data_IF_762207932582
#
_entry.id   IF_762207932582
#
_cell.length_a   1.000
_cell.length_b   1.000
_cell.length_c   1.000
_cell.angle_alpha   90.00
_cell.angle_beta   90.00
_cell.angle_gamma   90.00
#
_symmetry.space_group_name_H-M   'P 1'
#
loop_
_entity.id
_entity.type
_entity.pdbx_description
1 polymer ?
#
# COMPACT_ATOMS: atom_id res chain seq x y z
N UNK A 1 -3.78 11.61 -29.33
CA UNK A 1 -4.53 10.60 -30.12
C UNK A 1 -3.68 9.02 -29.94
N UNK A 2 -2.81 9.14 -30.08
CA UNK A 2 -1.61 8.02 -30.16
C UNK A 2 -2.07 6.56 -29.28
N UNK A 3 -2.09 7.01 -27.42
CA UNK A 3 -2.31 6.78 -26.54
C UNK A 3 -3.53 6.18 -25.81
N UNK A 4 -4.43 7.28 -26.46
CA UNK A 4 -5.99 7.11 -25.48
C UNK A 4 -5.87 8.07 -24.56
N UNK A 5 -4.79 8.17 -23.60
CA UNK A 5 -4.92 9.01 -22.57
C UNK A 5 -4.32 10.59 -22.51
N UNK A 6 -5.78 11.26 -22.36
CA UNK A 6 -5.34 12.68 -22.81
C UNK A 6 -4.65 13.35 -21.36
N UNK A 7 -3.56 14.27 -21.11
CA UNK A 7 -2.81 15.49 -20.50
C UNK A 7 -3.02 16.50 -20.10
N UNK A 8 -3.32 17.34 -19.62
CA UNK A 8 -3.29 18.72 -19.07
C UNK A 8 -2.37 19.46 -18.56
N UNK A 9 -1.61 20.45 -18.79
CA UNK A 9 -0.91 21.27 -17.47
C UNK A 9 -1.83 21.18 -15.95
N UNK A 10 -3.11 21.40 -16.29
CA UNK A 10 -3.32 20.89 -14.53
C UNK A 10 -4.73 20.33 -14.39
N UNK A 11 -5.07 19.16 -14.26
CA UNK A 11 -6.40 18.09 -14.27
C UNK A 11 -7.20 18.10 -13.23
N UNK A 12 -8.38 18.77 -13.12
CA UNK A 12 -9.18 18.59 -12.29
C UNK A 12 -9.77 17.20 -11.99
N UNK A 13 -10.70 16.50 -11.21
CA UNK A 13 -11.10 15.35 -11.08
C UNK A 13 -12.15 15.40 -9.73
N UNK A 14 -13.41 15.30 -9.72
CA UNK A 14 -14.42 15.62 -8.23
C UNK A 14 -15.69 16.11 -9.43
N UNK A 15 -16.71 16.38 -8.12
CA UNK A 15 -18.08 16.94 -8.24
C UNK A 15 -17.97 18.33 -9.01
N UNK A 16 -18.52 18.40 -9.96
CA UNK A 16 -18.19 19.70 -11.25
C UNK A 16 -18.92 20.71 -10.31
N UNK A 17 -19.83 20.75 -8.98
CA UNK A 17 -20.26 21.78 -8.51
C UNK A 17 -19.26 21.62 -6.79
N UNK A 18 -18.22 21.30 -6.82
CA UNK A 18 -17.40 21.04 -5.79
C UNK A 18 -16.96 22.40 -4.84
N UNK A 19 -17.21 22.35 -3.84
CA UNK A 19 -17.13 23.96 -2.47
C UNK A 19 -15.76 23.55 -2.16
N UNK A 20 -14.94 22.49 -2.01
CA UNK A 20 -13.57 22.36 -1.41
C UNK A 20 -13.36 21.46 -2.62
N UNK A 21 -11.46 22.09 -2.51
CA UNK A 21 -10.60 21.47 -3.58
C UNK A 21 -9.78 21.21 -3.14
N UNK A 22 -8.74 20.35 -3.36
CA UNK A 22 -7.58 19.95 -2.99
C UNK A 22 -6.23 20.21 -4.05
N UNK A 23 -5.17 21.19 -3.78
CA UNK A 23 -4.64 21.12 -5.08
C UNK A 23 -3.00 20.21 -4.58
N UNK A 24 -2.70 19.42 -5.51
CA UNK A 24 -1.53 18.71 -5.04
C UNK A 24 -0.59 18.69 -6.28
N UNK A 25 0.13 17.94 -6.15
CA UNK A 25 1.80 17.48 -7.22
C UNK A 25 2.26 15.56 -6.74
N UNK A 26 2.70 15.37 -7.63
CA UNK A 26 3.02 13.82 -7.92
C UNK A 26 2.22 12.93 -7.96
N UNK A 27 2.53 11.76 -6.78
CA UNK A 27 1.73 10.26 -6.78
C UNK A 27 0.75 10.92 -5.54
N UNK A 28 1.10 11.38 -4.45
CA UNK A 28 0.05 11.67 -3.66
C UNK A 28 -1.47 11.84 -4.23
N UNK A 29 -1.57 12.69 -5.17
CA UNK A 29 -2.45 13.37 -6.50
C UNK A 29 -3.60 11.81 -6.13
N UNK A 30 -2.95 10.84 -6.49
CA UNK A 30 -3.79 9.43 -6.75
C UNK A 30 -4.36 9.33 -5.36
N UNK A 31 -3.61 9.34 -4.10
CA UNK A 31 -4.78 8.72 -3.38
C UNK A 31 -5.74 9.80 -2.58
N UNK A 32 -5.19 11.41 -3.18
CA UNK A 32 -6.72 12.52 -2.81
C UNK A 32 -7.74 12.04 -3.71
N UNK A 33 -7.40 11.16 -4.85
CA UNK A 33 -8.18 11.40 -6.43
C UNK A 33 -9.21 10.37 -5.04
N UNK A 34 -8.60 9.13 -5.21
CA UNK A 34 -8.98 8.05 -4.12
C UNK A 34 -10.37 8.36 -3.13
N UNK A 35 -10.00 9.27 -2.11
CA UNK A 35 -10.39 10.01 -1.40
C UNK A 35 -11.65 11.12 -1.78
N UNK A 36 -11.44 11.54 -2.77
CA UNK A 36 -12.87 12.21 -3.06
C UNK A 36 -13.52 11.13 -4.35
N UNK A 37 -13.18 10.25 -4.62
CA UNK A 37 -14.12 9.45 -5.19
C UNK A 37 -15.10 8.95 -3.95
N UNK A 38 -14.15 8.33 -2.54
CA UNK A 38 -14.81 7.85 -1.65
C UNK A 38 -16.22 8.85 -1.27
N UNK A 39 -15.58 10.24 -0.59
CA UNK A 39 -16.48 11.32 -0.31
C UNK A 39 -18.15 11.33 -1.42
N UNK A 40 -17.47 11.56 -3.04
CA UNK A 40 -18.46 11.91 -3.12
C UNK A 40 -19.57 10.86 -3.29
N UNK A 41 -19.23 9.49 -3.58
CA UNK A 41 -19.26 8.16 -3.26
C UNK A 41 -20.87 8.59 -1.87
N UNK A 42 -20.51 9.04 -0.75
CA UNK A 42 -20.75 9.18 0.52
C UNK A 42 -21.42 10.80 0.39
N UNK A 43 -22.07 10.90 -0.80
CA UNK A 43 -22.74 12.54 -0.43
C UNK A 43 -21.98 14.24 -0.40
N UNK A 44 -20.77 13.95 -0.31
CA UNK A 44 -19.69 14.84 0.18
C UNK A 44 -19.46 15.71 -1.50
N UNK A 45 -18.80 17.28 -1.09
CA UNK A 45 -18.96 17.22 -3.10
C UNK A 45 -17.63 18.25 -3.12
N UNK A 46 -16.41 17.18 -3.05
CA UNK A 46 -14.81 17.37 -3.52
C UNK A 46 -14.42 17.17 -3.98
N UNK A 47 -13.42 18.14 -4.73
CA UNK A 47 -12.21 17.92 -5.94
C UNK A 47 -11.23 17.43 -5.62
N UNK A 48 -10.52 17.35 -6.44
CA UNK A 48 -8.77 17.58 -6.88
C UNK A 48 -8.68 17.94 -8.13
N UNK A 49 -7.60 19.15 -8.11
CA UNK A 49 -6.80 19.80 -9.19
C UNK A 49 -5.28 18.95 -8.86
N UNK A 50 -4.86 18.19 -10.27
CA UNK A 50 -3.44 17.77 -9.85
C UNK A 50 -2.58 18.51 -10.98
N UNK A 51 -2.13 18.78 -10.31
CA UNK A 51 -0.39 19.56 -10.88
C UNK A 51 0.48 19.19 -12.15
N UNK A 52 0.24 19.13 -13.31
CA UNK A 52 1.14 18.50 -14.07
C UNK A 52 2.39 19.24 -14.54
N UNK A 53 2.23 20.66 -14.93
CA UNK A 53 3.30 21.33 -15.48
C UNK A 53 3.38 22.55 -14.02
N UNK A 54 4.68 22.21 -13.25
CA UNK A 54 4.40 23.52 -12.01
C UNK A 54 5.32 24.47 -12.72
N UNK A 55 5.80 24.37 -13.63
CA UNK A 55 7.08 25.33 -14.67
C UNK A 55 6.89 25.04 -15.70
N UNK A 56 7.50 26.48 -16.53
CA UNK A 56 6.09 27.64 -16.46
C UNK A 56 5.16 27.38 -15.81
N UNK A 57 4.39 28.28 -14.65
CA UNK A 57 3.15 28.28 -14.37
C UNK A 57 2.26 29.07 -15.29
N UNK A 58 1.19 28.35 -15.71
CA UNK A 58 -0.18 28.89 -16.37
C UNK A 58 -0.94 29.32 -15.85
N UNK A 59 -1.46 30.67 -15.49
CA UNK A 59 -2.05 30.90 -14.52
C UNK A 59 -3.63 30.69 -14.99
N UNK A 60 -3.68 30.49 -16.27
CA UNK A 60 -5.05 31.27 -17.11
C UNK A 60 -5.59 29.62 -17.09
N UNK A 61 -4.89 28.67 -17.24
CA UNK A 61 -4.84 27.24 -17.47
C UNK A 61 -5.19 26.53 -15.92
N UNK A 62 -4.72 27.05 -15.11
CA UNK A 62 -5.10 26.74 -13.97
C UNK A 62 -6.12 27.18 -13.54
N UNK A 63 -6.68 28.36 -13.32
CA UNK A 63 -7.87 29.24 -13.39
C UNK A 63 -8.86 28.03 -14.51
N UNK A 64 -8.86 27.88 -15.14
CA UNK A 64 -9.54 27.58 -15.90
C UNK A 64 -10.42 26.06 -15.79
N UNK A 65 -9.03 25.21 -15.05
CA UNK A 65 -9.39 23.50 -14.59
C UNK A 65 -10.11 23.61 -13.24
N UNK A 66 -10.13 24.96 -12.54
CA UNK A 66 -10.73 25.13 -11.09
C UNK A 66 -11.98 25.52 -11.12
N UNK A 67 -13.05 24.11 -10.45
CA UNK A 67 -14.03 24.81 -10.43
C UNK A 67 -14.68 26.27 -10.14
N UNK A 68 -15.76 26.98 -10.93
CA UNK A 68 -16.22 27.93 -10.10
C UNK A 68 -16.72 28.29 -8.47
N UNK A 69 -17.14 26.95 -8.60
CA UNK A 69 -18.29 27.09 -7.40
C UNK A 69 -16.85 26.81 -6.00
N UNK A 70 -15.39 26.33 -6.29
CA UNK A 70 -14.76 26.15 -5.50
C UNK A 70 -14.33 27.55 -4.28
N UNK A 71 -14.83 26.95 -3.06
CA UNK A 71 -14.73 28.15 -2.43
C UNK A 71 -13.64 28.11 -1.14
N UNK A 72 -12.79 26.71 -1.25
CA UNK A 72 -11.88 26.33 0.02
C UNK A 72 -10.86 25.49 -0.55
N UNK A 73 -10.23 26.18 -0.89
CA UNK A 73 -8.73 25.89 -1.68
C UNK A 73 -7.70 25.05 -0.32
N UNK A 74 -7.31 23.74 -0.48
CA UNK A 74 -6.07 23.53 0.28
C UNK A 74 -4.94 22.97 -0.88
N UNK A 75 -3.56 23.45 -0.43
CA UNK A 75 -2.89 23.10 -1.40
C UNK A 75 -1.58 22.35 -0.53
N UNK A 76 -1.38 21.09 -0.68
CA UNK A 76 -0.39 20.04 -0.54
C UNK A 76 0.65 20.24 -0.83
N UNK A 77 1.95 20.51 -0.47
CA UNK A 77 3.09 20.37 -0.71
C UNK A 77 3.71 19.11 -0.13
N UNK A 78 5.04 18.65 -0.65
CA UNK A 78 5.38 17.75 -0.11
C UNK A 78 6.95 17.94 0.25
N UNK A 79 7.12 18.95 0.79
CA UNK A 79 8.42 19.39 0.87
C UNK A 79 8.27 20.57 2.18
N UNK A 80 9.22 21.83 2.62
CA UNK A 80 9.25 22.17 3.90
C UNK A 80 10.36 23.13 3.72
N UNK A 81 9.86 24.48 3.90
CA UNK A 81 10.81 25.64 3.58
C UNK A 81 10.85 25.86 4.86
N UNK A 82 11.86 25.79 5.40
CA UNK A 82 11.77 26.23 6.82
C UNK A 82 11.95 27.92 7.40
N UNK A 83 10.80 28.93 7.51
CA UNK A 83 11.40 30.06 8.04
C UNK A 83 10.67 31.23 6.93
N UNK A 84 10.30 29.90 5.51
CA UNK A 84 9.10 30.91 4.96
C UNK A 84 7.59 30.84 5.16
N UNK A 85 6.94 32.21 4.48
CA UNK A 85 5.65 32.18 5.33
C UNK A 85 4.46 31.25 4.38
N UNK A 86 4.81 30.46 3.53
CA UNK A 86 4.71 29.17 2.92
C UNK A 86 5.28 28.22 1.78
N UNK A 87 4.78 27.26 1.60
CA UNK A 87 5.12 26.33 0.40
C UNK A 87 5.20 26.69 -0.82
N UNK A 88 6.33 25.95 -1.86
CA UNK A 88 5.90 26.84 -3.12
C UNK A 88 5.04 26.80 -3.78
N UNK A 89 4.16 25.82 -3.67
CA UNK A 89 2.94 25.35 -4.50
C UNK A 89 1.65 26.11 -3.94
N UNK A 90 1.83 26.35 -2.58
CA UNK A 90 0.92 27.10 -2.13
C UNK A 90 0.97 28.66 -2.19
N UNK A 91 2.18 28.95 -2.40
CA UNK A 91 2.66 30.54 -2.77
C UNK A 91 2.11 30.63 -4.29
N UNK A 92 2.32 29.65 -5.18
CA UNK A 92 2.01 29.79 -6.65
C UNK A 92 0.41 30.33 -6.64
N UNK A 93 -0.44 28.97 -5.99
CA UNK A 93 -1.86 29.05 -6.12
C UNK A 93 -2.65 30.59 -5.55
N UNK A 94 -2.20 30.41 -3.91
CA UNK A 94 -2.47 31.55 -3.52
C UNK A 94 -1.99 32.87 -4.15
N UNK A 95 -1.31 32.71 -4.63
CA UNK A 95 -0.54 34.12 -5.60
C UNK A 95 -1.59 34.36 -6.89
N UNK A 96 -2.06 33.47 -7.44
CA UNK A 96 -2.65 33.43 -8.74
C UNK A 96 -4.52 33.48 -8.21
N UNK A 97 -4.73 33.11 -7.50
CA UNK A 97 -5.66 33.21 -6.76
C UNK A 97 -6.05 34.24 -6.54
N UNK A 98 -5.01 35.45 -5.72
CA UNK A 98 -5.21 36.63 -5.38
C UNK A 98 -5.57 37.67 -6.03
N UNK A 99 -4.36 37.26 -7.81
CA UNK A 99 -4.38 38.04 -8.28
C UNK A 99 -5.98 38.14 -9.82
N UNK A 100 -6.22 36.86 -9.53
CA UNK A 100 -7.68 36.78 -9.79
C UNK A 100 -9.00 37.67 -10.23
N UNK A 101 -9.08 37.34 -8.32
CA UNK A 101 -9.97 38.00 -7.48
C UNK A 101 -9.67 39.08 -7.68
N UNK A 102 -8.61 40.37 -7.74
CA UNK A 102 -8.29 41.20 -7.77
C UNK A 102 -8.53 41.97 -9.31
N UNK A 103 -8.37 41.17 -10.23
CA UNK A 103 -9.07 41.58 -11.51
C UNK A 103 -10.14 41.01 -11.78
N UNK A 104 -11.05 40.72 -11.50
CA UNK A 104 -12.39 40.48 -11.33
C UNK A 104 -13.21 40.37 -10.37
N UNK A 105 -13.51 41.22 -9.70
CA UNK A 105 -14.64 41.32 -8.36
C UNK A 105 -15.53 40.32 -8.00
N UNK A 106 -15.84 40.11 -9.58
CA UNK A 106 -17.14 39.29 -9.42
C UNK A 106 -16.79 37.82 -9.24
N UNK A 107 -15.38 37.03 -8.94
CA UNK A 107 -15.46 35.96 -8.38
C UNK A 107 -15.13 36.01 -7.21
N UNK A 108 -15.87 34.69 -6.47
CA UNK A 108 -15.93 34.62 -4.93
C UNK A 108 -14.55 34.47 -4.44
N UNK A 109 -13.96 35.42 -3.46
CA UNK A 109 -13.30 35.08 -2.18
C UNK A 109 -12.85 34.04 -1.81
N UNK A 110 -12.11 33.24 -1.74
CA UNK A 110 -11.90 31.97 -1.55
C UNK A 110 -10.92 32.13 -0.48
N UNK A 111 -10.96 30.81 0.53
CA UNK A 111 -10.26 30.79 1.57
C UNK A 111 -9.09 29.73 0.87
N UNK A 112 -7.44 30.25 1.13
CA UNK A 112 -6.54 29.52 0.82
C UNK A 112 -5.93 29.05 1.69
N UNK A 113 -5.78 27.52 2.10
CA UNK A 113 -4.92 27.14 2.95
C UNK A 113 -4.12 26.50 2.46
N UNK A 114 -2.54 26.04 3.03
CA UNK A 114 -1.20 25.22 2.82
C UNK A 114 -1.50 24.40 3.68
N UNK A 115 -0.63 22.90 3.60
CA UNK A 115 -0.15 22.17 4.95
C UNK A 115 0.74 21.13 3.71
N UNK A 116 1.35 19.94 4.87
CA UNK A 116 2.49 19.45 4.42
C UNK A 116 1.84 17.77 4.13
N UNK A 117 2.93 17.00 3.12
CA UNK A 117 2.75 16.02 3.44
C UNK A 117 3.68 15.18 3.13
N UNK A 118 3.60 13.81 3.41
CA UNK A 118 4.72 12.91 2.40
C UNK A 118 6.61 13.04 2.65
N UNK A 119 6.91 13.94 3.07
CA UNK A 119 8.30 13.99 3.37
C UNK A 119 8.98 13.26 3.77
N UNK A 120 10.06 12.69 3.19
CA UNK A 120 11.11 11.42 2.88
C UNK A 120 10.42 9.92 2.91
N UNK A 121 9.18 10.03 2.15
CA UNK A 121 8.39 9.00 1.92
C UNK A 121 7.08 8.64 3.08
N UNK A 122 7.54 9.40 4.24
CA UNK A 122 5.88 9.69 5.15
C UNK A 122 4.62 8.60 4.17
N UNK A 123 4.38 7.88 5.01
CA UNK A 123 2.78 7.30 4.18
C UNK A 123 1.91 8.48 3.73
N UNK A 124 1.04 8.44 2.99
CA UNK A 124 0.06 9.62 2.30
C UNK A 124 -0.83 8.17 2.27
N UNK A 125 -2.06 8.51 3.43
CA UNK A 125 -3.25 7.41 2.70
C UNK A 125 -4.41 8.52 2.29
N UNK A 126 -5.21 7.34 2.11
CA UNK A 126 -6.52 8.06 1.13
C UNK A 126 -7.59 9.00 2.42
N UNK A 127 -7.49 8.47 3.86
CA UNK A 127 -7.73 8.69 4.82
C UNK A 127 -7.14 9.97 5.43
N UNK A 128 -5.79 10.26 5.48
CA UNK A 128 -5.05 11.43 5.13
C UNK A 128 -5.60 12.18 4.55
N UNK A 129 -6.04 12.28 3.21
CA UNK A 129 -6.50 13.18 2.59
C UNK A 129 -7.69 13.41 2.86
N UNK A 130 -8.74 12.57 3.26
CA UNK A 130 -9.45 12.93 3.98
C UNK A 130 -9.88 13.90 4.84
N UNK A 131 -8.89 13.66 6.35
CA UNK A 131 -8.57 14.50 7.07
C UNK A 131 -8.53 15.89 7.07
N UNK A 132 -7.39 16.06 5.88
CA UNK A 132 -7.84 17.35 4.81
C UNK A 132 -8.84 18.05 4.36
N UNK A 133 -9.81 17.40 3.96
CA UNK A 133 -11.15 17.94 3.42
C UNK A 133 -12.03 18.15 4.87
N UNK A 134 -11.83 17.23 5.73
CA UNK A 134 -13.06 17.66 7.30
C UNK A 134 -11.98 18.87 7.95
N UNK A 135 -10.80 19.25 7.88
CA UNK A 135 -10.26 20.46 8.20
C UNK A 135 -10.57 21.34 7.65
N UNK A 136 -10.78 21.26 6.56
CA UNK A 136 -11.52 22.23 5.75
C UNK A 136 -13.31 22.89 5.55
N UNK A 137 -13.97 21.76 6.41
CA UNK A 137 -15.34 21.76 7.14
C UNK A 137 -15.28 22.58 8.76
N UNK A 138 -14.28 22.53 9.08
CA UNK A 138 -13.84 23.87 10.08
C UNK A 138 -14.78 25.12 10.36
N UNK A 139 -14.92 25.61 11.37
CA UNK A 139 -15.61 26.99 11.25
C UNK A 139 -14.11 27.84 11.02
N UNK A 140 -13.16 27.60 11.82
CA UNK A 140 -11.54 27.45 11.68
C UNK A 140 -10.48 26.62 11.32
N UNK A 141 -10.67 26.58 9.57
CA UNK A 141 -9.26 25.28 9.43
C UNK A 141 -8.25 26.14 10.04
N UNK A 142 -7.42 25.12 10.44
CA UNK A 142 -6.11 25.03 10.38
C UNK A 142 -5.48 25.41 9.23
N UNK A 143 -4.55 25.97 9.24
CA UNK A 143 -3.33 26.41 8.19
C UNK A 143 -1.68 25.97 8.54
N UNK A 144 -1.28 26.05 7.51
CA UNK A 144 0.31 25.99 8.10
C UNK A 144 0.67 24.26 8.88
N UNK A 145 -0.82 23.40 8.21
CA UNK A 145 -0.80 22.27 9.01
C UNK A 145 0.58 20.99 8.33
N UNK A 146 0.38 20.13 9.23
CA UNK A 146 1.14 18.82 8.54
C UNK A 146 0.24 17.27 8.62
N UNK A 147 0.24 16.38 8.00
CA UNK A 147 -0.77 15.52 7.71
C UNK A 147 0.01 13.68 7.80
N UNK A 148 -0.06 12.89 8.85
CA UNK A 148 0.64 11.58 8.63
C UNK A 148 1.67 11.52 10.11
N UNK A 149 1.45 12.74 10.51
CA UNK A 149 2.45 12.39 11.85
C UNK A 149 1.59 13.22 13.20
N UNK A 150 2.24 12.65 14.17
CA UNK A 150 1.69 13.30 14.89
C UNK A 150 2.57 14.61 15.85
N UNK A 151 2.29 15.75 15.72
CA UNK A 151 3.40 16.94 15.98
C UNK A 151 2.41 17.48 17.70
N UNK A 152 2.98 16.87 18.60
CA UNK A 152 2.87 17.15 20.11
C UNK A 152 3.84 18.25 20.73
N UNK A 153 4.79 19.21 19.72
CA UNK A 153 5.62 20.35 20.00
C UNK A 153 4.61 21.62 19.57
N UNK A 154 4.24 21.75 18.01
CA UNK A 154 3.50 22.69 17.43
C UNK A 154 2.43 22.26 16.88
N UNK A 155 1.90 21.30 17.32
CA UNK A 155 0.37 21.20 17.51
C UNK A 155 -0.51 21.22 16.13
N UNK A 156 0.51 21.18 14.68
CA UNK A 156 -0.29 21.61 13.81
C UNK A 156 -0.46 20.26 12.99
N UNK A 157 -0.13 18.89 13.25
CA UNK A 157 -0.76 17.52 12.97
C UNK A 157 -2.16 17.90 12.77
N UNK A 158 -2.66 17.48 11.59
CA UNK A 158 -4.23 16.91 11.48
C UNK A 158 -4.24 15.78 12.28
N UNK A 159 -5.67 15.94 13.15
CA UNK A 159 -5.91 14.51 13.50
C UNK A 159 -6.42 13.44 12.18
N UNK A 160 -6.34 12.08 13.00
CA UNK A 160 -6.88 10.82 11.89
C UNK A 160 -8.18 11.47 11.70
N UNK A 161 -8.78 10.97 9.88
CA UNK A 161 -10.10 11.39 9.50
C UNK A 161 -11.19 10.48 10.85
N UNK A 162 -12.49 11.25 10.71
CA UNK A 162 -13.56 10.61 11.26
C UNK A 162 -14.52 9.97 10.26
N UNK A 163 -14.36 10.58 9.08
CA UNK A 163 -15.59 10.01 8.01
C UNK A 163 -14.73 8.37 6.95
N UNK A 164 -13.06 8.78 7.21
CA UNK A 164 -13.04 7.47 6.71
C UNK A 164 -11.44 6.93 7.62
N UNK A 165 -11.58 6.11 8.55
CA UNK A 165 -10.45 5.87 9.14
C UNK A 165 -9.56 5.12 8.89
N UNK A 166 -8.12 5.24 9.01
CA UNK A 166 -7.00 4.59 8.53
C UNK A 166 -7.34 3.32 8.46
N UNK A 167 -7.00 2.21 7.61
CA UNK A 167 -7.01 0.77 7.41
C UNK A 167 -8.29 0.63 6.61
N UNK A 168 -9.46 0.85 6.43
CA UNK A 168 -10.51 0.95 5.67
C UNK A 168 -10.64 1.06 4.07
N UNK A 169 -10.58 0.02 3.43
CA UNK A 169 -10.49 -0.29 2.08
C UNK A 169 -10.71 0.79 1.25
N UNK A 170 -10.80 1.54 0.37
CA UNK A 170 -11.21 2.53 -0.73
C UNK A 170 -10.48 2.06 -2.01
N UNK A 171 -10.14 0.57 -2.08
CA UNK A 171 -9.40 0.31 -3.26
C UNK A 171 -11.28 -0.11 -4.16
N UNK A 172 -10.72 -0.23 -5.79
CA UNK A 172 -11.64 -0.71 -6.06
C UNK A 172 -12.26 -2.12 -6.27
N UNK A 173 -13.61 -2.81 -6.11
CA UNK A 173 -13.96 -4.27 -5.53
C UNK A 173 -13.34 -5.15 -6.40
N UNK A 174 -13.13 -5.98 -6.05
CA UNK A 174 -11.96 -7.43 -6.70
C UNK A 174 -10.13 -7.09 -6.88
N UNK A 175 -10.07 -5.72 -6.16
CA UNK A 175 -8.25 -5.77 -5.65
C UNK A 175 -8.12 -6.56 -4.61
N UNK A 176 -7.13 -7.53 -5.04
CA UNK A 176 -6.65 -8.70 -4.15
C UNK A 176 -4.93 -8.39 -3.52
N UNK A 177 -5.34 -8.06 -2.66
CA UNK A 177 -3.86 -7.25 -1.87
C UNK A 177 -3.22 -8.45 -1.02
N UNK A 178 -1.33 -8.59 -1.51
CA UNK A 178 -0.79 -9.27 -0.47
C UNK A 178 0.63 -8.38 0.36
N UNK A 179 0.61 -9.01 1.04
CA UNK A 179 2.01 -8.17 1.77
C UNK A 179 2.98 -9.69 2.11
N UNK A 180 4.60 -9.96 1.87
CA UNK A 180 5.54 -10.25 1.80
C UNK A 180 6.44 -10.30 3.09
N UNK A 181 6.77 -10.88 3.95
CA UNK A 181 7.82 -10.14 4.56
C UNK A 181 9.16 -11.37 4.44
N UNK A 182 9.78 -10.91 3.87
CA UNK A 182 11.46 -11.61 3.52
C UNK A 182 12.47 -11.34 4.14
N UNK A 183 13.49 -11.68 3.70
CA UNK A 183 15.09 -11.41 4.49
C UNK A 183 16.07 -11.24 3.34
N UNK A 184 17.11 -10.14 3.47
CA UNK A 184 17.68 -9.88 2.16
C UNK A 184 18.48 -10.51 2.05
N UNK A 185 18.26 -11.03 0.72
CA UNK A 185 19.12 -12.34 -0.14
C UNK A 185 18.29 -13.56 -0.04
N UNK A 186 17.13 -13.52 0.40
CA UNK A 186 16.40 -14.79 0.52
C UNK A 186 15.71 -15.15 -0.86
N UNK A 187 15.62 -14.56 -1.71
CA UNK A 187 14.89 -14.42 -2.99
C UNK A 187 13.83 -13.79 -2.59
N UNK A 188 13.02 -13.59 -1.94
CA UNK A 188 10.91 -13.10 -1.91
C UNK A 188 11.06 -12.23 -2.96
N UNK A 189 11.58 -10.79 -2.94
CA UNK A 189 11.49 -9.88 -3.70
C UNK A 189 11.67 -10.33 -5.39
N UNK A 190 12.30 -11.36 -5.54
CA UNK A 190 12.66 -12.13 -7.32
C UNK A 190 11.54 -12.43 -7.93
N UNK A 191 10.82 -13.55 -6.48
CA UNK A 191 10.40 -14.41 -6.56
C UNK A 191 8.45 -13.77 -6.80
N UNK A 192 8.49 -12.58 -5.99
CA UNK A 192 7.30 -11.36 -6.12
C UNK A 192 7.43 -10.64 -7.68
N UNK A 193 8.55 -10.02 -7.81
CA UNK A 193 8.93 -9.29 -9.29
C UNK A 193 8.22 -10.31 -10.44
N UNK A 194 9.01 -11.84 -10.60
CA UNK A 194 8.38 -13.16 -11.57
C UNK A 194 6.70 -13.26 -11.46
N UNK A 195 6.36 -13.25 -10.23
CA UNK A 195 5.16 -13.24 -10.00
C UNK A 195 3.96 -12.34 -10.22
N UNK A 196 4.52 -11.21 -10.28
CA UNK A 196 4.10 -10.06 -11.32
C UNK A 196 3.79 -10.53 -12.45
N UNK A 197 5.05 -10.31 -12.81
CA UNK A 197 5.09 -10.40 -14.55
C UNK A 197 4.17 -11.39 -15.20
N UNK A 198 4.41 -12.83 -14.64
CA UNK A 198 2.99 -13.98 -14.51
C UNK A 198 1.68 -13.63 -14.81
N UNK A 199 1.17 -12.65 -13.86
CA UNK A 199 0.31 -12.56 -13.78
C UNK A 199 -0.07 -11.68 -14.27
N UNK A 200 0.26 -10.74 -14.36
CA UNK A 200 0.14 -9.33 -15.64
C UNK A 200 0.46 -9.61 -16.85
N UNK A 201 1.28 -10.65 -17.41
CA UNK A 201 1.46 -11.35 -18.49
C UNK A 201 0.76 -11.98 -19.19
N UNK A 202 -0.50 -13.04 -18.26
CA UNK A 202 -0.99 -13.95 -18.66
C UNK A 202 -2.43 -13.38 -18.05
N UNK A 203 -2.94 -12.32 -17.97
CA UNK A 203 -4.27 -11.60 -17.55
C UNK A 203 -4.34 -10.48 -17.75
N UNK A 204 -6.01 -10.09 -17.89
CA UNK A 204 -6.08 -9.07 -18.17
C UNK A 204 -6.29 -7.86 -16.68
N UNK A 205 -5.62 -8.82 -15.62
CA UNK A 205 -5.51 -7.73 -14.00
C UNK A 205 -4.66 -6.61 -14.62
N UNK A 206 -4.70 -5.67 -13.75
CA UNK A 206 -3.71 -4.74 -13.58
C UNK A 206 -2.98 -4.85 -12.20
N UNK A 207 -1.84 -4.81 -12.26
CA UNK A 207 -0.66 -5.22 -11.08
C UNK A 207 0.39 -3.89 -10.32
N UNK A 208 -0.04 -4.05 -9.40
CA UNK A 208 0.98 -3.15 -8.57
C UNK A 208 1.89 -3.72 -7.93
N UNK A 209 3.10 -3.15 -7.65
CA UNK A 209 4.03 -3.49 -6.72
C UNK A 209 4.64 -2.33 -5.54
N UNK A 210 5.19 -2.58 -4.76
CA UNK A 210 6.04 -1.60 -4.07
C UNK A 210 6.73 -2.57 -2.94
N UNK A 211 8.14 -2.31 -3.11
CA UNK A 211 9.37 -3.18 -2.46
C UNK A 211 9.82 -2.21 -0.97
N UNK A 212 9.52 -2.43 0.38
CA UNK A 212 10.08 -1.65 1.02
C UNK A 212 11.31 -2.64 1.77
N UNK A 213 12.38 -1.76 1.83
CA UNK A 213 14.22 -2.18 2.04
C UNK A 213 14.34 -1.88 3.37
N UNK A 214 14.90 -2.83 4.20
CA UNK A 214 15.64 -1.99 5.10
C UNK A 214 17.27 -1.13 4.50
N UNK A 215 17.69 -0.36 5.44
CA UNK A 215 19.08 0.89 5.49
C UNK A 215 19.88 -0.64 5.11
N UNK A 216 20.33 -1.61 5.81
CA UNK A 216 21.16 -2.73 5.59
C UNK A 216 21.35 -3.28 4.64
N UNK A 217 22.48 -3.02 3.84
CA UNK A 217 22.78 -3.86 2.72
C UNK A 217 22.48 -5.42 2.47
N UNK A 218 22.52 -6.14 3.52
CA UNK A 218 22.61 -7.35 3.40
C UNK A 218 22.32 -7.94 5.03
N UNK A 219 20.70 -8.76 4.88
CA UNK A 219 19.99 -9.79 5.89
C UNK A 219 19.34 -8.84 7.02
N UNK A 220 19.31 -7.74 6.33
CA UNK A 220 17.75 -6.87 6.29
C UNK A 220 16.61 -7.37 6.23
N UNK A 221 15.65 -6.55 6.87
CA UNK A 221 13.90 -6.75 6.86
C UNK A 221 13.74 -6.31 5.30
N UNK A 222 12.77 -6.95 4.37
CA UNK A 222 11.96 -6.65 3.20
C UNK A 222 10.83 -7.16 3.40
N UNK A 223 9.65 -6.00 2.98
CA UNK A 223 8.46 -6.01 2.79
C UNK A 223 7.70 -5.65 1.49
N UNK A 224 7.13 -6.67 0.78
CA UNK A 224 6.78 -6.62 -0.55
C UNK A 224 5.29 -6.30 -0.26
N UNK A 225 4.78 -5.33 -1.08
CA UNK A 225 3.94 -4.80 -0.89
C UNK A 225 3.01 -5.06 -2.54
N UNK A 226 2.00 -6.03 -2.96
CA UNK A 226 1.49 -6.43 -3.87
C UNK A 226 -0.16 -6.11 -4.34
N UNK A 227 -0.72 -5.92 -5.38
CA UNK A 227 -2.02 -5.51 -5.67
C UNK A 227 -2.40 -6.30 -6.96
N UNK A 228 -3.56 -7.09 -6.64
CA UNK A 228 -4.03 -7.50 -8.26
C UNK A 228 -5.33 -7.05 -8.48
N UNK A 229 -6.09 -6.69 -9.65
CA UNK A 229 -7.13 -6.61 -9.95
C UNK A 229 -8.20 -6.37 -11.04
N UNK A 230 -9.14 -5.98 -11.21
CA UNK A 230 -9.62 -6.31 -12.68
C UNK A 230 -9.66 -4.52 -13.24
N UNK A 231 -9.61 -3.79 -12.10
CA UNK A 231 -9.50 -2.29 -12.69
C UNK A 231 -8.47 -1.76 -12.05
N UNK A 232 -8.06 -0.17 -12.73
CA UNK A 232 -6.82 0.18 -12.46
C UNK A 232 -6.52 0.52 -11.24
N UNK A 233 -5.40 0.46 -10.90
CA UNK A 233 -4.57 0.05 -9.29
C UNK A 233 -3.99 1.41 -9.43
N UNK A 234 -4.34 2.51 -8.07
CA UNK A 234 -3.99 3.59 -7.73
C UNK A 234 -3.66 4.35 -6.74
N UNK A 235 -3.14 3.37 -5.50
CA UNK A 235 -2.74 3.47 -4.81
C UNK A 235 -1.37 3.68 -4.42
N UNK A 236 -0.54 4.62 -4.21
CA UNK A 236 0.61 4.78 -3.97
C UNK A 236 0.85 5.09 -2.63
N UNK A 237 0.67 3.63 -2.16
CA UNK A 237 0.34 4.05 -0.70
C UNK A 237 1.15 2.33 -0.32
N UNK A 238 1.32 2.11 0.87
CA UNK A 238 1.84 0.32 1.77
C UNK A 238 -0.01 -0.27 1.72
N UNK A 239 0.30 -1.63 1.39
CA UNK A 239 -0.93 -2.43 1.57
C UNK A 239 -1.52 -2.38 3.55
N UNK A 240 -2.69 -1.95 3.66
CA UNK A 240 -3.89 -2.05 4.55
C UNK A 240 -4.31 -2.49 5.21
N UNK A 241 -4.89 -3.81 4.36
CA UNK A 241 -5.65 -4.84 4.30
C UNK A 241 -5.38 -6.15 3.82
N UNK A 242 -4.47 -6.40 3.61
CA UNK A 242 -4.11 -8.27 2.90
C UNK A 242 -4.84 -9.10 2.96
N UNK A 243 -5.24 -9.70 2.30
CA UNK A 243 -6.12 -11.36 1.74
C UNK A 243 -5.02 -12.22 1.77
N UNK A 244 -3.87 -12.09 1.59
CA UNK A 244 -2.72 -12.84 1.65
C UNK A 244 -1.31 -12.33 2.26
N UNK A 245 -0.89 -12.91 3.89
CA UNK A 245 0.31 -12.53 4.09
C UNK A 245 1.17 -13.45 4.36
N UNK A 246 2.67 -13.75 3.70
CA UNK A 246 3.81 -14.51 3.69
C UNK A 246 5.16 -13.81 4.98
N UNK A 247 5.00 -14.79 6.17
CA UNK A 247 6.23 -14.62 6.54
C UNK A 247 7.31 -15.87 6.43
N UNK A 248 8.33 -15.10 5.64
CA UNK A 248 9.18 -16.09 5.18
C UNK A 248 10.72 -16.46 6.03
N UNK A 249 10.41 -15.39 7.37
CA UNK A 249 10.96 -15.68 8.20
C UNK A 249 10.62 -15.32 9.28
N UNK A 250 10.53 -16.67 10.23
CA UNK A 250 9.86 -16.91 11.42
C UNK A 250 10.37 -16.31 12.71
N UNK A 251 11.48 -15.26 12.81
CA UNK A 251 11.49 -14.42 13.72
C UNK A 251 11.82 -13.16 13.86
N UNK A 252 10.84 -12.97 12.88
CA UNK A 252 10.09 -11.64 12.60
C UNK A 252 8.97 -11.74 13.51
N UNK A 253 8.20 -12.96 13.39
CA UNK A 253 6.68 -12.57 14.50
C UNK A 253 7.02 -11.45 15.97
N UNK A 254 8.80 -12.50 16.62
CA UNK A 254 8.95 -11.42 17.30
C UNK A 254 9.31 -9.81 17.35
N UNK A 255 9.90 -9.75 15.86
CA UNK A 255 10.52 -8.06 16.11
C UNK A 255 9.70 -7.43 15.37
N UNK A 256 8.75 -7.74 14.85
CA UNK A 256 7.92 -6.96 13.78
C UNK A 256 6.08 -7.01 14.22
N UNK A 257 5.57 -6.27 14.07
CA UNK A 257 4.01 -6.74 13.75
C UNK A 257 3.70 -6.44 12.20
N UNK A 258 4.18 -8.00 12.16
CA UNK A 258 4.24 -8.52 10.61
C UNK A 258 2.64 -8.47 9.78
N UNK A 259 1.27 -8.77 11.23
CA UNK A 259 0.00 -9.16 11.13
C UNK A 259 -0.58 -7.96 10.84
N UNK A 260 -0.28 -6.72 11.25
CA UNK A 260 -1.04 -5.07 11.18
C UNK A 260 -1.75 -4.97 10.15
N UNK A 261 -1.22 -5.05 8.78
CA UNK A 261 -2.10 -5.46 7.84
C UNK A 261 -3.20 -6.48 7.46
N UNK A 262 -3.39 -7.61 8.05
CA UNK A 262 -3.53 -8.71 7.73
C UNK A 262 -5.74 -7.99 7.58
N UNK A 263 -6.45 -8.69 6.52
CA UNK A 263 -7.56 -8.61 6.73
C UNK A 263 -8.14 -9.88 7.55
N UNK A 264 -9.11 -10.00 8.28
CA UNK A 264 -9.67 -10.71 8.82
C UNK A 264 -10.40 -11.61 8.17
N UNK A 265 -9.63 -13.16 8.44
CA UNK A 265 -10.65 -14.24 7.91
C UNK A 265 -9.13 -14.79 6.37
N UNK A 266 -8.15 -13.70 6.64
CA UNK A 266 -7.14 -13.60 5.49
C UNK A 266 -6.45 -14.81 5.43
N UNK A 267 -5.24 -15.16 4.75
CA UNK A 267 -4.60 -15.98 4.30
C UNK A 267 -3.45 -15.68 5.11
N UNK A 268 -2.32 -16.64 6.10
CA UNK A 268 -1.20 -16.16 6.68
C UNK A 268 -0.64 -17.45 6.69
N UNK A 269 0.67 -17.19 5.52
CA UNK A 269 1.62 -18.67 5.37
C UNK A 269 2.80 -17.70 6.20
N UNK A 270 3.14 -18.79 7.22
CA UNK A 270 4.43 -18.93 7.80
C UNK A 270 5.63 -19.78 7.60
N UNK A 271 6.78 -19.56 6.85
CA UNK A 271 7.99 -20.38 6.94
C UNK A 271 8.64 -20.79 8.09
N UNK A 272 8.26 -22.01 8.92
CA UNK A 272 8.87 -22.02 9.88
C UNK A 272 9.21 -23.46 9.93
N UNK A 273 10.22 -24.05 10.81
CA UNK A 273 10.36 -25.44 11.12
C UNK A 273 9.02 -26.03 12.32
N UNK A 274 8.42 -25.00 12.70
CA UNK A 274 7.45 -25.34 13.53
C UNK A 274 5.91 -26.09 12.83
N UNK A 275 6.29 -27.05 12.37
CA UNK A 275 5.07 -27.29 11.66
C UNK A 275 3.80 -27.92 12.61
N UNK A 276 4.02 -28.24 13.37
CA UNK A 276 2.73 -28.35 14.10
C UNK A 276 2.40 -27.50 15.20
N UNK A 277 0.98 -27.42 15.64
CA UNK A 277 0.10 -26.46 16.51
C UNK A 277 1.09 -26.36 18.04
N UNK A 278 1.41 -27.73 18.93
CA UNK A 278 1.91 -27.60 20.32
C UNK A 278 2.91 -27.08 19.59
N UNK A 279 4.25 -27.27 18.86
CA UNK A 279 5.19 -26.72 18.91
C UNK A 279 5.47 -24.93 18.58
N UNK A 280 4.39 -24.86 17.90
CA UNK A 280 4.34 -23.10 17.11
C UNK A 280 3.82 -22.85 18.32
N UNK A 281 3.11 -23.22 19.21
CA UNK A 281 2.43 -22.08 20.28
C UNK A 281 3.41 -22.04 21.17
N UNK A 282 4.43 -22.44 21.36
CA UNK A 282 5.42 -22.51 22.37
C UNK A 282 6.69 -21.57 21.79
N UNK A 283 6.65 -21.26 20.52
CA UNK A 283 7.58 -20.21 19.31
C UNK A 283 6.79 -19.03 19.61
N UNK A 284 5.45 -19.02 19.23
CA UNK A 284 4.92 -18.03 19.23
C UNK A 284 4.75 -16.85 20.19
N UNK A 285 5.19 -15.54 20.21
CA UNK A 285 4.81 -14.53 21.17
C UNK A 285 3.88 -14.43 21.22
N UNK A 286 3.16 -14.07 23.11
CA UNK A 286 1.19 -14.08 23.39
C UNK A 286 1.02 -13.11 22.25
N UNK A 287 1.54 -12.07 21.92
CA UNK A 287 0.91 -11.04 21.28
C UNK A 287 0.26 -11.51 20.13
N UNK A 288 1.13 -12.14 19.58
CA UNK A 288 1.27 -12.88 18.21
C UNK A 288 0.19 -14.23 18.30
N UNK A 289 0.28 -15.38 18.78
CA UNK A 289 -0.99 -15.61 19.22
C UNK A 289 -2.74 -14.81 19.58
N UNK A 290 -2.95 -13.68 19.85
CA UNK A 290 -4.05 -13.22 20.34
C UNK A 290 -4.25 -12.46 19.10
N UNK A 291 -3.30 -12.11 18.73
CA UNK A 291 -3.75 -11.45 16.86
C UNK A 291 -4.41 -12.26 15.93
N UNK A 292 -3.34 -13.54 15.99
CA UNK A 292 -4.04 -15.05 14.77
C UNK A 292 -5.48 -14.91 15.56
N UNK A 293 -5.63 -15.27 17.07
CA UNK A 293 -7.16 -15.78 17.47
C UNK A 293 -8.11 -14.55 17.00
N UNK A 294 -8.00 -13.29 17.10
CA UNK A 294 -8.64 -12.03 16.68
C UNK A 294 -8.83 -12.20 15.38
N UNK A 295 -8.07 -11.91 14.36
CA UNK A 295 -8.25 -11.95 13.17
C UNK A 295 -8.81 -13.22 12.69
N UNK A 296 -8.78 -14.33 13.36
CA UNK A 296 -9.18 -15.81 12.46
C UNK A 296 -8.55 -16.58 11.04
N UNK A 297 -7.40 -16.03 10.61
CA UNK A 297 -6.76 -16.21 9.16
C UNK A 297 -6.88 -18.15 8.99
N UNK A 298 -6.82 -18.24 8.00
CA UNK A 298 -6.41 -19.78 7.13
C UNK A 298 -4.83 -19.21 7.65
N UNK A 299 -4.51 -20.03 8.63
CA UNK A 299 -3.33 -20.28 9.11
C UNK A 299 -2.37 -21.62 8.06
N UNK A 300 -1.53 -21.65 7.21
CA UNK A 300 -1.16 -22.45 6.79
C UNK A 300 0.63 -22.31 7.04
N UNK A 301 1.39 -23.28 7.76
CA UNK A 301 2.67 -23.73 8.06
C UNK A 301 3.42 -24.69 6.83
N UNK A 302 4.83 -24.12 6.92
CA UNK A 302 5.84 -24.82 5.39
C UNK A 302 7.03 -24.72 6.17
N UNK A 303 7.78 -25.81 6.43
CA UNK A 303 8.99 -26.16 6.22
C UNK A 303 9.90 -25.91 5.03
N UNK A 304 10.18 -24.42 4.35
CA UNK A 304 10.25 -24.26 2.75
C UNK A 304 11.86 -24.69 3.06
N UNK A 305 12.74 -24.74 3.95
CA UNK A 305 14.37 -25.22 3.53
C UNK A 305 14.13 -26.50 3.80
N UNK A 306 13.69 -27.41 4.51
CA UNK A 306 13.44 -27.91 4.66
C UNK A 306 12.94 -29.04 3.36
N UNK A 307 11.69 -28.43 2.41
CA UNK A 307 11.47 -28.93 1.02
C UNK A 307 12.79 -28.27 0.30
N UNK A 308 13.38 -27.73 0.67
CA UNK A 308 14.47 -27.25 -0.46
C UNK A 308 15.19 -27.98 -0.34
N UNK A 309 16.10 -28.41 0.61
CA UNK A 309 16.80 -29.14 0.87
C UNK A 309 16.84 -30.81 -0.02
N UNK A 310 15.49 -31.11 0.72
CA UNK A 310 15.00 -32.39 -0.02
C UNK A 310 14.69 -32.56 -1.20
N UNK A 311 14.59 -31.03 -1.97
CA UNK A 311 14.65 -31.15 -3.61
C UNK A 311 16.01 -30.76 -4.68
N UNK A 312 17.39 -30.98 -3.57
CA UNK A 312 18.34 -29.96 -3.50
C UNK A 312 18.68 -28.43 -4.27
N UNK A 313 17.71 -27.89 -3.80
CA UNK A 313 17.86 -26.54 -4.05
C UNK A 313 18.71 -25.81 -2.62
N UNK A 314 19.21 -26.60 -1.95
CA UNK A 314 20.15 -26.15 -1.06
C UNK A 314 19.47 -25.10 -0.14
N UNK A 315 20.06 -24.03 -0.07
CA UNK A 315 18.92 -22.88 1.43
C UNK A 315 18.04 -21.67 0.41
N UNK A 316 17.77 -22.50 -0.85
CA UNK A 316 16.81 -21.21 -1.78
C UNK A 316 15.30 -21.74 -1.99
N UNK A 317 14.49 -21.36 -1.00
CA UNK A 317 13.44 -21.14 -0.49
C UNK A 317 12.42 -20.71 -1.28
N UNK A 318 12.78 -19.61 -1.74
CA UNK A 318 11.73 -18.54 -2.99
C UNK A 318 10.85 -19.74 -3.82
N UNK A 319 11.85 -20.64 -4.31
CA UNK A 319 10.38 -21.50 -5.30
C UNK A 319 9.14 -21.99 -4.55
N UNK A 320 9.59 -22.55 -3.67
CA UNK A 320 8.50 -23.01 -2.99
C UNK A 320 7.74 -22.40 -2.34
N UNK A 321 8.24 -20.60 -1.53
CA UNK A 321 6.90 -19.95 -1.49
C UNK A 321 5.68 -19.12 -2.39
N UNK A 322 6.94 -19.56 -3.80
CA UNK A 322 6.39 -18.51 -4.50
C UNK A 322 5.21 -19.66 -4.96
N UNK A 323 5.53 -21.08 -4.67
CA UNK A 323 4.43 -21.78 -5.62
C UNK A 323 3.09 -22.03 -4.52
N UNK A 324 3.56 -21.97 -2.56
CA UNK A 324 2.12 -21.92 -2.18
C UNK A 324 1.62 -20.53 -2.12
N UNK A 325 2.37 -19.36 -2.68
CA UNK A 325 1.22 -18.18 -3.05
C UNK A 325 0.69 -18.44 -4.26
N UNK A 326 1.19 -19.01 -5.09
CA UNK A 326 -0.03 -19.12 -6.43
C UNK A 326 -0.99 -20.35 -5.87
N UNK A 327 -0.56 -21.06 -5.25
CA UNK A 327 -1.71 -22.01 -4.71
C UNK A 327 -2.88 -21.53 -3.75
N UNK A 328 -2.41 -20.47 -3.17
CA UNK A 328 -2.97 -19.86 -1.93
C UNK A 328 -4.01 -18.80 -2.20
N UNK A 329 -3.32 -17.96 -3.32
CA UNK A 329 -4.09 -16.67 -3.53
C UNK A 329 -4.84 -16.43 -4.55
N UNK A 330 -5.20 -17.23 -5.38
CA UNK A 330 -6.64 -17.76 -6.17
C UNK A 330 -6.26 -16.65 -7.40
N UNK A 331 -5.35 -15.83 -6.91
CA UNK A 331 -5.27 -15.06 -8.32
C UNK A 331 -5.31 -15.53 -9.73
N UNK A 332 -4.91 -16.74 -9.64
CA UNK A 332 -4.55 -17.73 -10.83
C UNK A 332 -5.25 -19.25 -10.88
N UNK A 333 -6.28 -19.50 -11.59
CA UNK A 333 -6.24 -21.19 -11.47
C UNK A 333 -4.70 -21.99 -11.27
N UNK A 334 -5.12 -22.75 -10.33
CA UNK A 334 -3.79 -23.42 -10.06
C UNK A 334 -3.11 -23.93 -10.56
N UNK A 335 -3.86 -24.93 -12.04
CA UNK A 335 -3.52 -25.42 -12.75
C UNK A 335 -2.46 -24.94 -13.87
N UNK A 336 -3.43 -23.88 -14.22
CA UNK A 336 -2.41 -22.46 -14.70
C UNK A 336 -1.26 -22.10 -14.12
N UNK A 337 -1.52 -21.85 -12.96
CA UNK A 337 -0.35 -20.67 -12.26
C UNK A 337 0.77 -22.22 -12.48
N UNK A 338 0.85 -23.47 -11.80
CA UNK A 338 1.72 -24.29 -12.18
C UNK A 338 2.68 -24.30 -13.52
N UNK A 339 1.78 -24.63 -14.42
CA UNK A 339 2.20 -24.52 -15.97
C UNK A 339 2.89 -23.22 -16.37
N UNK A 340 2.38 -22.26 -15.87
CA UNK A 340 2.89 -20.76 -15.65
C UNK A 340 4.68 -20.56 -15.08
N UNK A 341 4.18 -20.90 -13.52
CA UNK A 341 5.28 -21.65 -12.79
C UNK A 341 6.50 -22.21 -13.88
N UNK A 342 6.53 -23.70 -13.94
CA UNK A 342 7.27 -24.48 -14.66
C UNK A 342 7.72 -24.00 -15.81
N UNK A 343 7.23 -23.59 -16.90
CA UNK A 343 7.95 -22.47 -17.76
C UNK A 343 8.25 -21.65 -17.79
N UNK A 344 8.39 -20.85 -16.46
CA UNK A 344 8.90 -19.32 -16.23
C UNK A 344 10.89 -20.01 -15.99
N UNK A 345 10.79 -20.98 -15.32
CA UNK A 345 11.73 -22.13 -14.38
C UNK A 345 12.30 -22.71 -15.34
N UNK A 346 11.98 -22.72 -16.79
CA UNK A 346 13.04 -23.78 -17.77
C UNK A 346 13.03 -22.68 -18.12
N UNK A 347 12.87 -21.54 -18.84
CA UNK A 347 13.56 -20.27 -19.34
C UNK A 347 14.37 -19.49 -18.30
N UNK A 348 14.04 -19.23 -17.42
CA UNK A 348 15.34 -18.59 -16.21
C UNK A 348 16.36 -19.48 -16.35
N UNK A 349 16.35 -21.15 -16.19
CA UNK A 349 17.51 -22.01 -15.70
C UNK A 349 17.95 -22.56 -16.84
N UNK A 350 17.36 -22.44 -18.37
CA UNK A 350 18.00 -23.28 -19.15
C UNK A 350 19.48 -23.26 -19.58
N UNK A 351 20.22 -22.14 -19.31
CA UNK A 351 21.53 -22.40 -19.54
C UNK A 351 22.23 -23.13 -17.77
N UNK A 352 21.37 -23.06 -17.24
CA UNK A 352 22.16 -23.75 -15.78
C UNK A 352 21.96 -25.42 -16.23
N UNK A 353 21.43 -25.81 -16.85
CA UNK A 353 21.47 -27.40 -17.48
C UNK A 353 19.84 -27.95 -17.06
N UNK A 354 19.67 -29.60 -17.89
CA UNK A 354 18.22 -30.01 -17.14
C UNK A 354 17.77 -30.45 -16.11
N UNK A 355 19.17 -30.74 -15.43
CA UNK A 355 19.44 -30.89 -13.55
C UNK A 355 18.55 -30.05 -13.09
N UNK A 356 18.92 -28.86 -12.95
CA UNK A 356 18.43 -27.50 -12.13
C UNK A 356 17.30 -27.45 -12.32
N UNK A 357 16.85 -27.29 -13.61
CA UNK A 357 15.17 -27.44 -14.48
C UNK A 357 14.64 -28.35 -13.59
N UNK A 358 14.92 -29.35 -13.38
CA UNK A 358 14.10 -30.70 -13.04
C UNK A 358 14.09 -30.48 -11.15
N UNK A 359 15.52 -30.00 -10.69
CA UNK A 359 15.18 -29.75 -8.97
C UNK A 359 14.09 -28.65 -8.66
N UNK A 360 13.84 -27.67 -9.66
CA UNK A 360 13.13 -26.57 -9.62
C UNK A 360 11.94 -27.33 -9.46
N UNK A 361 11.49 -27.89 -10.94
CA UNK A 361 10.09 -28.72 -10.93
C UNK A 361 9.77 -29.36 -10.03
N UNK A 362 10.51 -30.41 -9.51
CA UNK A 362 10.63 -31.22 -7.70
C UNK A 362 10.19 -30.04 -6.91
N UNK A 363 10.99 -29.16 -6.75
CA UNK A 363 10.28 -28.19 -5.44
C UNK A 363 8.78 -27.87 -5.60
N UNK A 364 8.67 -27.60 -6.99
CA UNK A 364 6.96 -27.11 -6.96
C UNK A 364 6.31 -27.89 -6.25
N UNK A 365 6.46 -29.29 -7.02
CA UNK A 365 5.55 -30.37 -6.88
C UNK A 365 5.32 -30.83 -5.13
N UNK A 366 6.75 -30.67 -4.91
CA UNK A 366 6.33 -30.75 -3.19
C UNK A 366 6.45 -29.97 -2.13
N UNK A 367 6.45 -28.32 -2.58
CA UNK A 367 5.90 -27.41 -1.96
C UNK A 367 4.56 -27.34 -1.78
N UNK A 368 3.38 -28.17 -2.51
CA UNK A 368 2.32 -28.39 -2.03
C UNK A 368 2.11 -29.14 -1.49
N UNK A 369 2.37 -30.50 -1.18
CA UNK A 369 2.33 -31.55 -0.47
C UNK A 369 2.74 -31.23 0.69
N UNK A 370 3.86 -30.59 1.08
CA UNK A 370 4.25 -30.31 2.56
C UNK A 370 3.58 -28.52 3.47
N UNK A 371 2.57 -28.37 2.60
CA UNK A 371 1.85 -27.08 3.50
C UNK A 371 1.13 -27.60 4.17
N UNK A 372 0.65 -27.25 5.62
CA UNK A 372 0.16 -27.68 6.53
C UNK A 372 -0.95 -27.05 6.70
N UNK A 373 -2.21 -27.38 6.51
CA UNK A 373 -3.05 -25.77 6.99
C UNK A 373 -3.91 -26.32 8.83
N UNK A 374 -3.22 -25.29 9.61
CA UNK A 374 -3.34 -25.29 10.74
C UNK A 374 -4.59 -24.66 11.48
N UNK A 375 -5.18 -25.19 12.10
CA UNK A 375 -6.58 -24.72 13.25
C UNK A 375 -5.84 -23.67 14.24
N UNK A 376 -6.64 -22.53 14.11
CA UNK A 376 -6.26 -21.66 15.73
C UNK A 376 -6.77 -21.85 16.66
N UNK A 377 -6.09 -22.49 17.47
CA UNK A 377 -6.77 -22.80 19.08
C UNK A 377 -7.55 -21.71 19.60
N UNK A 378 -8.77 -21.90 20.30
CA UNK A 378 -9.67 -20.81 21.13
C UNK A 378 -8.47 -20.30 21.89
N UNK A 379 -7.63 -20.92 22.74
CA UNK A 379 -7.10 -20.46 24.01
C UNK A 379 -5.43 -19.56 23.43
N UNK A 380 -5.74 -19.36 22.39
CA UNK A 380 -4.47 -17.90 22.13
C UNK A 380 -5.29 -17.08 22.00
N UNK A 381 -6.64 -16.53 21.94
CA UNK A 381 -7.12 -15.42 22.42
C UNK A 381 -7.42 -15.27 23.87
N UNK A 382 -7.13 -16.51 24.77
CA UNK A 382 -7.58 -15.96 26.41
C UNK A 382 -6.15 -15.77 26.91
N UNK A 383 -5.02 -15.63 26.29
CA UNK A 383 -3.71 -15.69 27.03
C UNK A 383 -3.89 -14.14 27.56
N UNK A 384 -3.37 -14.08 28.86
CA UNK A 384 -3.02 -12.75 29.50
C UNK A 384 -1.82 -12.01 28.92
N UNK A 385 -1.80 -10.86 28.44
CA UNK A 385 -0.37 -10.56 28.04
C UNK A 385 -0.54 -9.18 29.17
N UNK A 386 1.55 -9.71 30.01
CA UNK A 386 1.75 -8.55 30.29
C UNK A 386 1.54 -7.01 29.98
N UNK A 387 0.86 -6.46 30.30
CA UNK A 387 0.20 -4.98 30.15
C UNK A 387 2.21 -4.36 30.00
N UNK A 388 2.57 -3.92 29.43
CA UNK A 388 4.14 -3.67 28.76
C UNK A 388 3.80 -2.18 29.24
N UNK A 389 4.24 -1.74 30.37
CA UNK A 389 4.14 -0.53 30.76
C UNK A 389 4.89 0.38 29.75
N UNK A 390 4.36 1.52 28.41
CA UNK A 390 5.25 2.33 27.88
C UNK A 390 6.75 3.05 28.45
N UNK A 391 7.20 2.94 28.77
CA UNK A 391 8.44 3.41 30.27
C UNK A 391 9.68 3.35 29.80
#
# INVERSE_FOLDING_TARGET
>A
AVTGRPYKPYEYYGAEDADKVIVIMGSGSQAVEEAVEYLNANGHKVGVLKVRLFRPWKAEAFLEALPASARKVCVLDRTKESGSYGEPLYLQVATTLHEAELEDPSLPRRLVIGGRFGLASKEFLPAHAVAVYENLDRSTPMRDFSVGIVDDITNRSLPPSKLLPAGVSTLPTGTFECVFWGMGSDGTVGANKEAIKIIASNTDLYAQAYFSYDAHKSGGVTVSHLRFGPSKIRAPYLVQQADYLAINHQSYLAKYDTLNSLKSGGVVVLNTRFTEVDSLSGYLPAKVKKQLAALKPQLYLIDALAVAKATGLGKHVNMVMQTVFFNLSGVLPMERAIALLKKSISKAYERKGPEVVAKNHAAVDAAISSLRKVEIPPSWGEIETPIMHPN
#
